data_IF_663973867835
#
_entry.id   IF_663973867835
#
_cell.length_a   1.000
_cell.length_b   1.000
_cell.length_c   1.000
_cell.angle_alpha   90.00
_cell.angle_beta   90.00
_cell.angle_gamma   90.00
#
_symmetry.space_group_name_H-M   'P 1'
#
loop_
_entity.id
_entity.type
_entity.pdbx_description
1 polymer ?
#
# COMPACT_ATOMS: atom_id res chain seq x y z
N UNK A 1 -19.32 -10.26 6.44
CA UNK A 1 -18.81 -9.03 5.53
C UNK A 1 -17.32 -9.75 5.85
N UNK A 2 -17.61 -10.30 5.03
CA UNK A 2 -15.69 -11.39 4.22
C UNK A 2 -14.82 -10.18 3.88
N UNK A 3 -13.39 -9.97 4.84
CA UNK A 3 -13.08 -9.15 4.07
C UNK A 3 -11.91 -9.83 3.30
N UNK A 4 -12.30 -9.51 1.70
CA UNK A 4 -11.22 -10.51 0.75
C UNK A 4 -10.04 -10.35 1.06
N UNK A 5 -9.25 -11.08 1.65
CA UNK A 5 -7.68 -11.60 2.01
C UNK A 5 -6.67 -10.88 1.27
N UNK A 6 -6.74 -9.38 1.95
CA UNK A 6 -6.02 -8.46 0.84
C UNK A 6 -4.30 -8.76 1.42
N UNK A 7 -3.55 -9.04 0.47
CA UNK A 7 -2.87 -9.72 0.77
C UNK A 7 -1.57 -8.11 0.42
N UNK A 8 -1.06 -8.49 1.80
CA UNK A 8 0.23 -6.80 1.78
C UNK A 8 1.09 -6.93 1.27
N UNK A 9 1.70 -6.23 0.32
CA UNK A 9 3.19 -5.95 -0.43
C UNK A 9 3.97 -6.42 0.49
N UNK A 10 3.57 -5.83 1.89
CA UNK A 10 4.84 -6.44 2.48
C UNK A 10 5.13 -7.90 3.18
N UNK A 11 3.88 -8.63 3.66
CA UNK A 11 4.24 -9.78 2.91
C UNK A 11 4.85 -10.79 2.42
N UNK A 12 4.26 -9.79 1.17
CA UNK A 12 5.27 -10.75 -0.19
C UNK A 12 6.75 -10.68 -0.32
N UNK A 13 6.93 -8.91 0.19
CA UNK A 13 8.92 -8.88 0.31
C UNK A 13 9.18 -9.58 1.49
N UNK A 14 8.73 -9.73 2.34
CA UNK A 14 8.93 -10.36 3.54
C UNK A 14 9.15 -11.97 2.99
N UNK A 15 8.30 -12.52 2.38
CA UNK A 15 8.40 -13.64 2.08
C UNK A 15 9.68 -14.43 1.01
N UNK A 16 9.19 -13.57 -0.06
CA UNK A 16 10.74 -13.86 -1.18
C UNK A 16 11.67 -12.33 -1.04
N UNK A 17 12.06 -11.05 -0.41
CA UNK A 17 12.87 -11.01 -0.75
C UNK A 17 14.51 -11.62 -1.01
N UNK A 18 15.23 -12.43 -0.14
CA UNK A 18 16.19 -12.84 -0.21
C UNK A 18 16.53 -13.75 -0.97
N UNK A 19 15.33 -14.70 -1.64
CA UNK A 19 15.43 -15.42 -2.87
C UNK A 19 15.55 -14.31 -3.85
N UNK A 20 14.67 -13.71 -3.89
CA UNK A 20 14.84 -12.51 -5.23
C UNK A 20 16.34 -11.91 -5.20
N UNK A 21 16.69 -11.23 -4.29
CA UNK A 21 17.92 -10.57 -4.25
C UNK A 21 19.32 -11.54 -4.40
N UNK A 22 19.48 -12.62 -3.98
CA UNK A 22 20.14 -13.73 -4.64
C UNK A 22 20.08 -14.24 -5.74
N UNK A 23 18.66 -14.73 -6.56
CA UNK A 23 18.86 -14.82 -7.78
C UNK A 23 18.74 -13.56 -8.79
N UNK A 24 18.69 -12.04 -8.55
CA UNK A 24 18.83 -11.00 -9.49
C UNK A 24 20.29 -9.99 -8.98
N UNK A 25 21.34 -10.62 -7.73
CA UNK A 25 22.09 -9.60 -7.56
C UNK A 25 22.78 -8.55 -8.55
N UNK A 26 22.96 -8.89 -9.88
CA UNK A 26 24.15 -8.66 -11.03
C UNK A 26 22.72 -7.52 -11.35
N UNK A 27 21.41 -7.80 -11.15
CA UNK A 27 20.65 -6.60 -12.07
C UNK A 27 20.00 -5.64 -10.92
N UNK A 28 19.76 -5.80 -9.67
CA UNK A 28 19.52 -5.15 -8.95
C UNK A 28 20.06 -3.98 -8.61
N UNK A 29 19.05 -2.92 -8.78
CA UNK A 29 20.05 -1.60 -8.16
C UNK A 29 19.54 -1.56 -6.57
N UNK A 30 20.67 -0.14 -6.29
CA UNK A 30 20.55 -0.09 -4.68
C UNK A 30 19.59 0.58 -4.22
N UNK A 31 18.61 1.28 -5.08
CA UNK A 31 17.58 2.07 -4.93
C UNK A 31 16.32 0.85 -4.72
N UNK A 32 16.48 0.11 -5.63
CA UNK A 32 15.30 -1.12 -5.63
C UNK A 32 15.85 -1.81 -3.72
N UNK A 33 16.61 -2.24 -3.58
CA UNK A 33 16.45 -2.89 -2.20
C UNK A 33 16.67 -1.87 -1.22
N UNK A 34 16.33 -0.71 -1.10
CA UNK A 34 16.06 0.53 -0.91
C UNK A 34 14.88 0.53 -0.74
N UNK A 35 14.05 0.03 -2.01
CA UNK A 35 12.60 0.45 -1.80
C UNK A 35 11.95 -0.65 -1.45
N UNK A 36 12.47 -2.21 -1.27
CA UNK A 36 12.25 -3.29 -0.81
C UNK A 36 12.43 -3.30 0.74
N UNK A 37 13.06 -2.61 0.95
CA UNK A 37 12.97 -2.87 2.96
C UNK A 37 12.61 -1.80 3.34
N UNK A 38 12.09 -0.71 2.63
CA UNK A 38 10.85 0.82 3.32
C UNK A 38 9.57 -0.20 2.99
N UNK A 39 9.54 -0.86 2.11
CA UNK A 39 7.70 -0.89 1.90
C UNK A 39 7.71 -2.51 2.35
N UNK A 40 8.63 -3.19 2.74
CA UNK A 40 8.77 -4.10 3.70
C UNK A 40 7.75 -4.04 5.18
N UNK A 41 8.35 -2.53 5.30
CA UNK A 41 7.43 -1.99 6.75
C UNK A 41 6.28 -1.33 6.60
N UNK A 42 5.66 -1.66 5.62
CA UNK A 42 4.32 -0.76 5.18
C UNK A 42 3.47 -1.47 6.19
N UNK A 43 2.72 -0.89 6.81
CA UNK A 43 1.25 -1.32 7.39
C UNK A 43 1.45 -2.28 8.52
N UNK A 44 2.64 -2.48 8.66
CA UNK A 44 2.98 -3.94 9.75
C UNK A 44 2.48 -4.29 11.35
N UNK A 45 2.17 -4.79 11.52
CA UNK A 45 1.45 -5.38 12.54
C UNK A 45 1.95 -5.24 13.25
N UNK A 46 3.10 -5.25 14.09
CA UNK A 46 3.73 -5.02 15.25
C UNK A 46 4.65 -3.18 14.99
N UNK A 47 4.49 -2.78 14.30
CA UNK A 47 4.79 -1.78 13.67
C UNK A 47 4.23 -0.26 14.62
N UNK A 48 4.70 0.81 14.58
CA UNK A 48 4.29 1.91 14.88
C UNK A 48 3.27 2.19 14.39
N UNK A 49 1.96 2.73 15.18
CA UNK A 49 0.51 2.90 14.80
C UNK A 49 0.04 4.18 15.34
N UNK A 50 -1.16 4.82 15.02
CA UNK A 50 -1.67 6.20 14.71
C UNK A 50 -2.93 5.53 15.37
N UNK A 51 -3.26 6.02 16.89
CA UNK A 51 -4.34 5.72 17.28
C UNK A 51 -5.50 7.22 16.95
N UNK A 52 -6.47 6.67 16.13
CA UNK A 52 -7.36 7.32 15.72
C UNK A 52 -8.86 7.35 16.65
N UNK A 53 -9.21 8.20 16.74
CA UNK A 53 -10.68 8.70 17.34
C UNK A 53 -11.35 9.06 16.97
N UNK A 54 -12.77 8.80 16.66
CA UNK A 54 -14.09 9.20 16.47
C UNK A 54 -14.07 10.60 16.76
N UNK A 55 -14.12 11.31 16.18
CA UNK A 55 -14.53 12.72 16.04
C UNK A 55 -15.76 13.10 16.98
N UNK A 56 -17.55 12.32 17.16
CA UNK A 56 -18.12 12.57 17.62
C UNK A 56 -17.92 12.20 19.16
N UNK A 57 -18.31 12.63 20.01
CA UNK A 57 -17.84 12.57 21.22
C UNK A 57 -18.83 11.41 21.99
N UNK A 58 -20.01 11.40 21.23
CA UNK A 58 -20.85 10.35 22.44
C UNK A 58 -20.45 9.07 21.78
N UNK A 59 -19.62 8.71 20.23
CA UNK A 59 -19.27 7.68 19.97
C UNK A 59 -17.92 6.79 20.47
N UNK A 60 -16.56 7.51 20.97
CA UNK A 60 -16.11 7.42 21.77
C UNK A 60 -14.93 6.01 21.13
N UNK A 61 -15.25 5.69 20.06
CA UNK A 61 -15.05 4.28 19.01
C UNK A 61 -13.24 5.00 19.01
N UNK A 62 -12.16 4.13 19.19
CA UNK A 62 -10.80 4.28 18.72
C UNK A 62 -10.97 3.20 17.60
N UNK A 63 -9.38 3.67 16.97
CA UNK A 63 -8.92 2.54 15.85
C UNK A 63 -7.20 2.46 15.80
N UNK A 64 -6.96 1.60 15.91
CA UNK A 64 -5.07 1.80 15.89
C UNK A 64 -4.97 1.47 14.14
N UNK A 65 -3.87 2.21 13.95
CA UNK A 65 -3.58 2.37 12.24
C UNK A 65 -2.46 1.67 11.99
N UNK A 66 -1.75 1.12 11.54
CA UNK A 66 -0.52 0.94 11.42
C UNK A 66 0.32 1.93 10.65
N UNK A 67 1.10 1.99 10.42
CA UNK A 67 1.79 3.37 9.76
C UNK A 67 1.99 2.57 8.63
N UNK A 68 1.94 4.25 7.13
CA UNK A 68 2.47 3.80 5.81
C UNK A 68 3.58 3.72 5.97
N UNK A 69 4.57 3.12 5.01
CA UNK A 69 5.76 3.63 4.71
C UNK A 69 6.49 4.42 4.19
N UNK A 70 5.55 5.70 3.25
CA UNK A 70 5.64 6.54 2.80
C UNK A 70 6.10 6.70 1.26
N UNK A 71 6.76 5.42 1.11
CA UNK A 71 7.99 5.18 -0.15
C UNK A 71 6.56 5.50 -1.30
N UNK A 72 7.06 6.81 -2.43
CA UNK A 72 6.31 7.19 -3.58
C UNK A 72 5.51 6.02 -4.71
N UNK A 73 6.23 4.59 -4.46
CA UNK A 73 6.08 3.34 -5.40
C UNK A 73 5.20 2.10 -4.79
N UNK A 74 5.13 2.34 -3.23
CA UNK A 74 4.35 1.85 -2.26
C UNK A 74 2.83 1.81 -3.10
N UNK A 75 2.07 0.59 -3.60
CA UNK A 75 1.27 0.48 -4.15
C UNK A 75 0.14 0.64 -2.45
N UNK A 76 0.17 0.46 -1.58
CA UNK A 76 -0.57 0.66 -0.59
C UNK A 76 -0.52 1.67 -0.46
N UNK A 77 0.52 2.69 0.01
CA UNK A 77 0.46 4.18 0.27
C UNK A 77 -0.62 5.12 -0.72
N UNK A 78 -0.04 4.94 -2.12
CA UNK A 78 -0.40 5.27 -3.29
C UNK A 78 -1.90 5.31 -3.91
N UNK A 79 -2.19 4.39 -2.93
CA UNK A 79 -3.50 3.36 -3.55
C UNK A 79 -5.15 4.65 -3.91
N UNK A 80 -4.71 5.68 -2.67
CA UNK A 80 -5.85 6.82 -2.60
C UNK A 80 -5.88 7.46 -3.78
N UNK A 81 -4.27 7.92 -3.86
CA UNK A 81 -4.02 8.80 -4.83
C UNK A 81 -4.28 7.69 -6.63
N UNK A 82 -3.72 6.90 -6.62
CA UNK A 82 -4.22 6.26 -7.99
C UNK A 82 -5.91 5.96 -8.24
N UNK A 83 -6.48 5.59 -7.58
CA UNK A 83 -7.62 5.61 -7.00
C UNK A 83 -8.53 6.81 -7.87
N UNK A 84 -8.19 8.19 -7.17
CA UNK A 84 -8.67 9.13 -7.44
C UNK A 84 -8.16 9.29 -8.99
N UNK A 85 -7.20 9.45 -9.31
CA UNK A 85 -6.59 9.44 -10.83
C UNK A 85 -7.24 8.73 -11.40
N UNK A 86 -7.77 7.40 -11.23
CA UNK A 86 -8.31 6.69 -12.45
C UNK A 86 -9.48 7.26 -12.20
N UNK A 87 -10.44 7.06 -11.01
CA UNK A 87 -11.91 7.78 -10.87
C UNK A 87 -12.11 9.47 -11.85
N UNK A 88 -11.38 9.75 -12.23
CA UNK A 88 -10.87 11.23 -12.63
C UNK A 88 -10.79 11.11 -14.23
N UNK A 89 -9.89 10.13 -14.67
CA UNK A 89 -9.96 9.88 -15.88
C UNK A 89 -11.30 8.66 -16.39
N UNK A 90 -12.07 8.12 -15.40
CA UNK A 90 -13.23 7.26 -16.21
C UNK A 90 -14.47 8.49 -16.84
N UNK A 91 -14.33 9.47 -15.55
CA UNK A 91 -15.33 10.85 -15.86
C UNK A 91 -14.87 11.53 -17.11
N UNK A 92 -13.91 11.48 -17.74
CA UNK A 92 -13.95 12.60 -19.28
C UNK A 92 -14.17 11.32 -20.08
N UNK A 93 -14.16 10.27 -19.73
CA UNK A 93 -14.60 8.95 -20.97
C UNK A 93 -15.68 9.87 -22.22
N UNK A 94 -15.56 9.71 -23.46
CA UNK A 94 -17.00 10.40 -24.03
C UNK A 94 -17.37 8.66 -24.22
N UNK A 95 -18.90 9.46 -24.63
CA UNK A 95 -19.82 8.21 -25.15
C UNK A 95 -19.50 7.90 -26.55
N UNK A 96 -18.55 6.22 -26.54
CA UNK A 96 -18.44 6.06 -27.90
C UNK A 96 -19.23 4.90 -27.77
N UNK A 97 -20.33 5.12 -29.31
CA UNK A 97 -21.03 3.97 -29.74
C UNK A 97 -20.69 3.27 -30.61
N UNK A 98 -20.83 1.83 -30.32
CA UNK A 98 -19.98 0.88 -31.38
C UNK A 98 -20.74 1.09 -32.26
N UNK A 99 -19.93 1.44 -33.28
CA UNK A 99 -21.57 1.53 -35.12
C UNK A 99 -21.89 -0.18 -35.37
#
# INVERSE_FOLDING_TARGET
>A
MGRGQMILLSSIINEFRDRFLDRYENSVLPSHTKALQTMAQCRQEYGPHMLAKCTDHNCGKQVYIPHSCGHRNCPHCQNHENRQWIENQLSKRLPAHTI
#
